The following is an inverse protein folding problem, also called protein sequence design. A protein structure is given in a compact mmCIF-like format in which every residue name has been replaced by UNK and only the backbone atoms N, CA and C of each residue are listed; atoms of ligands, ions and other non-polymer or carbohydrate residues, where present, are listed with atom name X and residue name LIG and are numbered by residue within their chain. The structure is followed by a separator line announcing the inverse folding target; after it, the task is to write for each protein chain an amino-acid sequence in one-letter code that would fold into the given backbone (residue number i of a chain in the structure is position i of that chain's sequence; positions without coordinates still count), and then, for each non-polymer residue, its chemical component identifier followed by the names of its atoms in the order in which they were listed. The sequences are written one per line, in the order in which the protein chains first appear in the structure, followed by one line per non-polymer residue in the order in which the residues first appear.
data_IF_053962882852
#
_entry.id   IF_053962882852
#
_cell.length_a   1.000
_cell.length_b   1.000
_cell.length_c   1.000
_cell.angle_alpha   90.00
_cell.angle_beta   90.00
_cell.angle_gamma   90.00
#
_symmetry.space_group_name_H-M   'P 1'
#
loop_
_entity.id
_entity.type
_entity.pdbx_description
1 polymer ?
#
# COMPACT_ATOMS: atom_id res chain seq x y z
N UNK A 1 -39.33 -41.89 -18.87
CA UNK A 1 -37.77 -41.84 -18.39
C UNK A 1 -37.50 -42.33 -17.01
N UNK A 2 -36.58 -42.83 -16.49
CA UNK A 2 -36.50 -42.90 -15.26
C UNK A 2 -34.88 -42.52 -14.76
N UNK A 3 -34.49 -41.34 -15.45
CA UNK A 3 -33.28 -40.54 -15.23
C UNK A 3 -33.70 -39.21 -16.43
N UNK A 4 -33.14 -38.10 -15.17
CA UNK A 4 -33.20 -36.29 -15.71
C UNK A 4 -31.36 -36.71 -15.82
N UNK A 5 -31.06 -35.47 -16.43
CA UNK A 5 -29.39 -35.42 -16.40
C UNK A 5 -29.53 -33.96 -16.94
N UNK A 6 -28.82 -32.61 -15.82
CA UNK A 6 -28.75 -31.39 -16.63
C UNK A 6 -27.37 -31.08 -16.53
N UNK A 7 -26.74 -30.29 -17.45
CA UNK A 7 -25.90 -30.10 -17.56
C UNK A 7 -25.91 -28.73 -17.88
N UNK A 8 -25.43 -27.87 -16.81
CA UNK A 8 -25.57 -26.33 -17.13
C UNK A 8 -23.75 -25.83 -16.46
N UNK A 9 -23.19 -25.11 -17.67
CA UNK A 9 -22.06 -24.15 -17.37
C UNK A 9 -22.31 -22.73 -17.21
N UNK A 10 -22.43 -22.08 -16.14
CA UNK A 10 -22.61 -20.39 -16.12
C UNK A 10 -21.42 -19.78 -15.38
N UNK A 11 -20.35 -19.73 -16.25
CA UNK A 11 -20.10 -18.71 -16.98
C UNK A 11 -18.98 -18.94 -18.07
N UNK A 12 -18.74 -18.47 -19.04
CA UNK A 12 -17.50 -18.67 -19.55
C UNK A 12 -17.21 -19.48 -20.61
N UNK A 13 -18.71 -20.28 -20.64
CA UNK A 13 -19.32 -21.81 -21.84
C UNK A 13 -18.09 -22.97 -20.69
N UNK A 14 -17.60 -22.51 -20.17
CA UNK A 14 -16.79 -23.74 -19.24
C UNK A 14 -17.75 -24.87 -18.17
N UNK A 15 -18.00 -26.18 -18.63
CA UNK A 15 -18.73 -26.90 -17.45
C UNK A 15 -18.17 -27.36 -16.31
N UNK A 16 -18.95 -26.92 -15.15
CA UNK A 16 -18.52 -27.18 -13.57
C UNK A 16 -18.64 -27.92 -13.13
N UNK A 17 -19.76 -28.79 -13.24
CA UNK A 17 -20.39 -30.12 -13.01
C UNK A 17 -21.86 -30.59 -13.61
N UNK A 18 -22.20 -31.88 -13.27
CA UNK A 18 -23.39 -32.38 -13.55
C UNK A 18 -24.10 -32.90 -12.33
N UNK A 19 -25.19 -32.48 -12.57
CA UNK A 19 -26.54 -33.02 -11.97
C UNK A 19 -27.18 -34.15 -12.21
N UNK A 20 -27.33 -35.07 -11.63
CA UNK A 20 -28.34 -36.37 -11.74
C UNK A 20 -29.70 -36.55 -11.12
N UNK A 21 -30.71 -37.15 -11.17
CA UNK A 21 -31.91 -37.61 -10.77
C UNK A 21 -32.51 -39.13 -11.34
N UNK A 22 -32.33 -39.97 -10.48
CA UNK A 22 -32.44 -41.68 -10.99
C UNK A 22 -33.80 -41.60 -10.06
N UNK A 23 -34.76 -42.78 -10.78
CA UNK A 23 -36.09 -43.22 -10.06
C UNK A 23 -36.43 -42.40 -9.11
N UNK A 24 -37.71 -41.86 -9.69
CA UNK A 24 -38.85 -41.77 -9.32
C UNK A 24 -39.48 -42.37 -7.91
N UNK A 25 -39.99 -41.91 -7.04
CA UNK A 25 -40.12 -42.80 -5.68
C UNK A 25 -41.82 -43.34 -6.10
N UNK A 26 -42.63 -42.45 -6.89
CA UNK A 26 -44.05 -42.94 -7.38
C UNK A 26 -43.80 -44.19 -8.43
N UNK A 27 -42.54 -44.66 -8.80
CA UNK A 27 -42.22 -45.41 -9.80
C UNK A 27 -42.75 -45.01 -11.34
N UNK A 28 -43.36 -44.17 -11.37
CA UNK A 28 -43.57 -43.13 -12.47
C UNK A 28 -42.62 -42.73 -13.58
N UNK A 29 -42.16 -42.62 -14.74
CA UNK A 29 -41.35 -41.93 -15.46
C UNK A 29 -40.98 -40.42 -15.15
N UNK A 30 -40.43 -39.66 -15.64
CA UNK A 30 -40.11 -38.32 -15.12
C UNK A 30 -40.95 -37.77 -16.49
N UNK A 31 -41.83 -36.67 -16.15
CA UNK A 31 -42.43 -35.68 -17.37
C UNK A 31 -41.98 -34.18 -17.37
N UNK A 32 -42.23 -33.65 -18.74
CA UNK A 32 -41.65 -32.24 -18.51
C UNK A 32 -42.07 -31.13 -17.27
N UNK A 33 -42.66 -31.20 -16.88
CA UNK A 33 -42.50 -30.54 -15.32
C UNK A 33 -41.32 -30.85 -14.37
N UNK A 34 -40.72 -32.08 -14.95
CA UNK A 34 -39.99 -32.49 -13.39
C UNK A 34 -38.75 -31.95 -14.17
N UNK A 35 -38.83 -31.89 -15.42
CA UNK A 35 -37.13 -31.53 -16.27
C UNK A 35 -37.36 -30.08 -15.76
N UNK A 36 -38.41 -29.20 -15.80
CA UNK A 36 -38.52 -27.89 -16.19
C UNK A 36 -38.08 -27.53 -14.68
N UNK A 37 -38.49 -28.34 -13.49
CA UNK A 37 -38.44 -27.73 -12.60
C UNK A 37 -36.63 -27.73 -11.93
N UNK A 38 -36.39 -29.34 -12.72
CA UNK A 38 -35.08 -29.70 -12.62
C UNK A 38 -33.64 -28.62 -12.96
N UNK A 39 -34.22 -28.36 -14.32
CA UNK A 39 -33.50 -27.06 -14.77
C UNK A 39 -33.22 -26.16 -14.25
N UNK A 40 -34.22 -25.67 -13.41
CA UNK A 40 -34.50 -24.30 -12.85
C UNK A 40 -33.69 -24.18 -11.36
N UNK A 41 -33.61 -25.39 -10.66
CA UNK A 41 -32.72 -25.82 -9.66
C UNK A 41 -31.26 -25.97 -9.67
N UNK A 42 -31.00 -26.45 -11.18
CA UNK A 42 -29.13 -26.76 -11.32
C UNK A 42 -28.67 -25.66 -11.66
N UNK A 43 -29.65 -24.19 -12.15
CA UNK A 43 -29.64 -23.07 -13.09
C UNK A 43 -28.75 -21.97 -11.40
N UNK A 44 -29.88 -22.43 -10.24
CA UNK A 44 -29.62 -22.08 -8.77
C UNK A 44 -28.33 -22.73 -8.11
N UNK A 45 -28.54 -23.69 -7.83
CA UNK A 45 -27.09 -24.59 -7.97
C UNK A 45 -25.53 -24.01 -8.52
N UNK A 46 -25.62 -23.91 -9.81
CA UNK A 46 -24.28 -23.33 -10.77
C UNK A 46 -24.02 -22.27 -10.17
N UNK A 47 -25.14 -21.49 -9.83
CA UNK A 47 -24.28 -19.97 -9.66
C UNK A 47 -24.53 -19.76 -8.36
N UNK A 48 -24.91 -20.47 -7.00
CA UNK A 48 -24.21 -20.64 -5.81
C UNK A 48 -23.04 -21.58 -5.83
N UNK A 49 -22.83 -22.05 -6.65
CA UNK A 49 -21.34 -22.88 -6.29
C UNK A 49 -20.48 -21.83 -6.77
N UNK A 50 -20.61 -21.19 -7.91
CA UNK A 50 -19.79 -20.79 -9.19
C UNK A 50 -19.52 -19.19 -7.79
N UNK A 51 -20.25 -18.62 -7.41
CA UNK A 51 -20.36 -17.81 -6.02
C UNK A 51 -19.27 -17.97 -5.39
N UNK A 52 -20.00 -19.11 -4.62
CA UNK A 52 -18.76 -19.98 -3.78
C UNK A 52 -17.50 -20.10 -3.65
N UNK A 53 -17.60 -20.70 -4.96
CA UNK A 53 -15.70 -20.75 -5.61
C UNK A 53 -14.97 -19.33 -5.72
N UNK A 54 -15.40 -18.55 -6.31
CA UNK A 54 -15.28 -17.38 -6.39
C UNK A 54 -15.07 -16.24 -5.23
N UNK A 55 -15.63 -16.62 -4.30
CA UNK A 55 -15.44 -16.36 -2.87
C UNK A 55 -14.28 -17.01 -2.49
N UNK A 56 -14.24 -18.13 -2.25
CA UNK A 56 -13.37 -18.66 -1.73
C UNK A 56 -12.14 -18.39 -2.60
N UNK A 57 -11.63 -18.19 -3.34
CA UNK A 57 -10.80 -17.94 -4.49
C UNK A 57 -10.39 -16.26 -4.09
N UNK A 58 -10.95 -15.39 -4.07
CA UNK A 58 -10.93 -13.89 -3.16
C UNK A 58 -10.03 -13.82 -2.20
N UNK A 59 -10.79 -15.01 -1.04
CA UNK A 59 -10.01 -15.09 0.81
C UNK A 59 -8.91 -15.78 -0.06
N UNK A 60 -8.96 -16.81 -0.16
CA UNK A 60 -7.34 -17.28 -0.46
C UNK A 60 -6.24 -16.38 -1.11
N UNK A 61 -6.79 -15.42 -2.00
CA UNK A 61 -5.59 -14.69 -3.01
C UNK A 61 -5.16 -13.78 -1.26
N UNK A 62 -6.70 -12.98 -1.23
CA UNK A 62 -6.41 -11.83 0.29
C UNK A 62 -5.34 -12.60 0.91
N UNK A 63 -5.61 -14.10 1.67
CA UNK A 63 -5.08 -14.49 2.44
C UNK A 63 -3.49 -14.37 2.46
N UNK A 64 -2.83 -14.57 1.22
CA UNK A 64 -1.25 -14.81 0.72
C UNK A 64 -1.67 -13.37 0.67
N UNK A 65 -2.08 -12.33 -0.11
CA UNK A 65 -1.64 -10.87 0.08
C UNK A 65 -1.24 -10.25 1.28
N UNK A 66 -2.39 -10.61 2.26
CA UNK A 66 -1.64 -10.14 3.97
C UNK A 66 -0.87 -10.59 4.35
N UNK A 67 -0.16 -11.84 4.12
CA UNK A 67 0.76 -13.26 4.69
C UNK A 67 2.24 -12.31 3.81
N UNK A 68 1.75 -11.66 2.53
CA UNK A 68 3.38 -10.95 1.63
C UNK A 68 3.32 -9.97 2.48
N UNK A 69 2.09 -8.98 2.27
CA UNK A 69 2.46 -7.92 3.37
C UNK A 69 3.16 -7.63 4.43
N UNK A 70 2.84 -8.98 4.95
CA UNK A 70 3.13 -8.93 6.78
C UNK A 70 5.27 -8.96 6.67
N UNK A 71 4.66 -9.66 5.51
CA UNK A 71 6.56 -10.19 5.42
C UNK A 71 7.13 -9.34 4.67
N UNK A 72 6.98 -7.96 4.05
CA UNK A 72 7.57 -6.94 3.57
C UNK A 72 7.71 -6.24 4.75
N UNK A 73 6.47 -5.93 5.22
CA UNK A 73 6.41 -5.04 6.63
C UNK A 73 7.69 -5.06 7.42
N UNK A 74 7.98 -6.37 7.58
CA UNK A 74 8.70 -7.05 8.72
C UNK A 74 9.90 -6.94 8.92
N UNK A 75 10.39 -6.90 7.19
CA UNK A 75 11.87 -6.43 6.64
C UNK A 75 12.03 -4.92 6.52
N UNK A 76 11.27 -4.32 5.88
CA UNK A 76 10.73 -2.82 5.62
C UNK A 76 11.07 -2.03 6.89
N UNK A 77 10.34 -2.59 8.16
CA UNK A 77 10.35 -1.45 8.98
C UNK A 77 11.45 -1.70 9.61
N UNK A 78 12.12 -0.45 10.48
CA UNK A 78 13.16 -0.18 11.49
C UNK A 78 13.12 -0.79 12.87
N UNK A 79 13.93 -1.53 13.30
CA UNK A 79 13.59 -2.38 14.59
C UNK A 79 13.49 -1.32 15.56
N UNK A 80 12.68 -1.83 16.77
CA UNK A 80 12.72 -1.28 17.78
C UNK A 80 13.70 -0.45 18.70
N UNK A 81 15.13 -0.92 18.73
CA UNK A 81 16.48 -0.34 18.91
C UNK A 81 16.60 0.81 18.32
N UNK A 82 16.71 0.61 17.15
CA UNK A 82 17.13 1.72 16.22
C UNK A 82 15.96 2.88 16.22
N UNK A 83 14.90 2.80 16.81
CA UNK A 83 13.59 3.68 17.07
C UNK A 83 13.82 4.31 18.24
N UNK A 84 14.32 3.77 19.32
CA UNK A 84 14.63 4.12 20.36
C UNK A 84 15.90 5.01 20.85
N UNK A 85 17.14 4.79 19.92
CA UNK A 85 17.87 5.40 19.99
C UNK A 85 17.83 6.77 19.33
N UNK A 86 16.41 7.12 18.22
CA UNK A 86 16.47 8.10 17.25
C UNK A 86 15.50 8.84 18.20
N UNK A 87 14.47 8.28 18.48
CA UNK A 87 14.10 9.11 19.80
C UNK A 87 14.94 10.01 20.71
N UNK A 88 15.55 9.52 21.15
CA UNK A 88 16.53 9.92 22.48
C UNK A 88 17.69 11.12 21.85
N UNK A 89 18.08 11.15 20.31
CA UNK A 89 18.57 12.01 19.89
C UNK A 89 18.52 13.62 20.20
N UNK A 90 19.63 14.72 19.85
CA UNK A 90 19.20 15.82 20.32
C UNK A 90 18.90 16.41 18.84
N UNK A 91 17.80 17.51 18.77
CA UNK A 91 17.09 17.45 17.42
C UNK A 91 17.80 19.49 17.05
N UNK A 92 18.95 19.31 16.11
CA UNK A 92 19.16 20.76 16.12
C UNK A 92 18.46 21.72 15.88
N UNK A 93 18.48 22.89 15.60
CA UNK A 93 17.50 24.09 15.41
C UNK A 93 17.99 24.29 14.01
N UNK A 94 16.87 24.90 13.14
CA UNK A 94 16.96 24.95 11.57
C UNK A 94 18.16 26.08 11.30
N UNK A 95 18.52 26.34 11.69
CA UNK A 95 19.65 27.56 11.60
C UNK A 95 20.72 26.59 11.94
N UNK A 96 20.67 25.64 12.79
CA UNK A 96 22.21 24.91 13.10
C UNK A 96 22.17 23.80 11.95
N UNK A 97 21.55 23.81 11.12
CA UNK A 97 21.24 22.64 9.92
C UNK A 97 21.56 23.29 8.87
N UNK A 98 20.87 24.45 8.71
CA UNK A 98 20.96 25.23 7.41
C UNK A 98 20.03 24.95 6.42
N UNK A 99 18.83 24.46 6.67
CA UNK A 99 17.63 23.22 5.89
C UNK A 99 16.81 24.73 5.41
N UNK A 100 16.54 25.79 5.81
CA UNK A 100 16.04 26.88 5.55
C UNK A 100 16.27 27.51 3.94
N UNK A 101 18.13 27.51 3.58
CA UNK A 101 18.24 28.21 2.93
C UNK A 101 17.85 27.10 1.71
N UNK A 102 17.45 28.22 0.22
CA UNK A 102 17.56 27.06 -0.38
C UNK A 102 18.47 26.56 -1.65
N UNK A 103 20.01 27.40 -1.07
CA UNK A 103 21.26 27.23 -1.46
C UNK A 103 22.00 26.03 -0.27
N UNK A 104 21.40 25.12 0.47
CA UNK A 104 21.42 24.36 0.89
C UNK A 104 22.59 23.56 -0.01
N UNK A 105 23.85 23.17 0.53
CA UNK A 105 24.70 22.46 0.60
C UNK A 105 24.71 20.72 1.62
N UNK A 106 23.78 19.92 0.41
CA UNK A 106 23.90 18.44 1.50
C UNK A 106 24.75 17.92 1.85
N UNK A 107 26.24 18.40 1.30
CA UNK A 107 27.53 17.42 1.65
C UNK A 107 28.04 17.80 2.90
N UNK A 108 27.18 19.13 3.63
CA UNK A 108 27.62 19.20 4.92
C UNK A 108 26.61 18.58 5.78
N UNK A 109 25.63 17.36 5.49
CA UNK A 109 24.91 16.41 6.48
C UNK A 109 25.22 15.09 6.01
N UNK A 110 25.83 14.30 7.24
CA UNK A 110 25.38 12.66 6.71
C UNK A 110 24.05 12.05 6.52
N UNK A 111 23.99 10.94 6.65
CA UNK A 111 22.40 10.02 6.81
C UNK A 111 21.84 10.01 8.08
N UNK A 112 22.49 10.28 8.90
CA UNK A 112 21.97 10.63 9.92
C UNK A 112 21.44 12.04 10.70
N UNK A 113 22.00 12.86 10.34
CA UNK A 113 21.71 14.25 10.22
C UNK A 113 20.95 14.61 9.71
N UNK A 114 20.42 14.00 8.31
CA UNK A 114 19.70 14.18 7.39
C UNK A 114 18.30 13.80 7.90
N UNK A 115 18.00 12.33 8.61
CA UNK A 115 16.68 12.17 9.01
C UNK A 115 16.52 12.85 10.46
N UNK A 116 17.58 13.40 11.14
CA UNK A 116 17.07 14.49 12.19
C UNK A 116 16.93 15.50 11.65
N UNK A 117 17.64 16.29 10.92
CA UNK A 117 16.87 17.58 10.20
C UNK A 117 15.32 16.98 9.39
N UNK A 118 15.33 16.00 8.74
CA UNK A 118 13.45 15.70 8.33
C UNK A 118 12.84 15.61 9.86
N UNK A 119 12.98 15.42 10.44
CA UNK A 119 12.13 15.27 11.71
C UNK A 119 12.03 16.83 12.41
N UNK A 120 12.99 17.39 12.30
CA UNK A 120 13.33 18.78 12.57
C UNK A 120 11.86 19.87 11.59
N UNK A 121 12.04 19.59 10.16
CA UNK A 121 10.92 19.86 9.82
C UNK A 121 9.90 19.98 10.11
N UNK A 122 9.21 18.56 10.12
CA UNK A 122 7.86 18.15 10.92
C UNK A 122 7.94 19.47 11.73
N UNK A 123 8.35 19.36 12.97
CA UNK A 123 8.19 19.82 13.97
C UNK A 123 8.38 21.42 13.83
N UNK A 124 9.42 22.15 12.93
CA UNK A 124 9.45 23.21 12.60
C UNK A 124 7.65 24.10 12.33
N UNK A 125 7.56 23.14 10.69
CA UNK A 125 6.05 23.36 9.99
C UNK A 125 5.08 22.92 11.20
N UNK A 126 4.72 22.61 12.38
CA UNK A 126 4.00 22.65 13.87
C UNK A 126 2.86 21.35 13.21
N UNK A 127 3.45 20.47 12.37
CA UNK A 127 2.38 19.25 11.86
C UNK A 127 2.62 18.41 13.20
N UNK A 128 3.57 18.29 13.53
CA UNK A 128 3.51 17.25 14.98
C UNK A 128 2.18 17.53 16.25
N UNK A 129 1.92 18.96 16.76
CA UNK A 129 0.93 19.51 17.20
C UNK A 129 0.02 19.48 16.58
N UNK A 130 -0.34 19.93 15.67
CA UNK A 130 -1.04 20.57 14.95
C UNK A 130 -1.90 18.86 14.40
N UNK A 131 -1.77 17.74 14.29
CA UNK A 131 -2.25 16.33 13.55
C UNK A 131 -1.97 15.65 14.62
N UNK A 132 -1.62 16.17 16.29
CA UNK A 132 -1.23 15.04 16.77
C UNK A 132 -0.28 13.80 16.64
N UNK A 133 0.20 13.68 15.93
CA UNK A 133 1.43 12.71 15.49
C UNK A 133 1.90 12.53 16.89
N UNK A 134 1.72 11.32 16.88
CA UNK A 134 2.73 10.32 18.27
C UNK A 134 4.13 10.40 17.51
N UNK A 135 5.05 11.27 18.43
CA UNK A 135 5.98 11.29 18.05
C UNK A 135 6.72 9.91 17.61
N UNK A 136 6.89 8.78 18.74
CA UNK A 136 7.28 7.96 18.16
C UNK A 136 7.12 7.11 16.98
N UNK A 137 5.98 7.26 16.22
CA UNK A 137 5.27 6.92 15.08
C UNK A 137 5.81 7.70 13.93
N UNK A 138 5.88 9.04 14.43
CA UNK A 138 6.84 10.13 13.40
C UNK A 138 8.61 9.47 13.16
N UNK A 139 8.93 9.28 14.40
CA UNK A 139 10.65 8.56 14.27
C UNK A 139 10.68 7.57 13.48
N UNK A 140 10.04 6.61 13.96
CA UNK A 140 9.93 5.09 12.81
C UNK A 140 9.26 4.84 11.65
N UNK A 141 8.68 5.97 11.20
CA UNK A 141 8.44 6.39 9.67
C UNK A 141 9.27 6.89 9.31
N UNK A 142 10.38 8.10 9.56
CA UNK A 142 10.80 8.48 9.02
C UNK A 142 12.07 7.81 9.07
N UNK A 143 12.58 6.66 9.73
CA UNK A 143 13.77 5.47 9.70
C UNK A 143 12.97 4.70 8.53
N UNK A 144 12.05 4.42 8.46
CA UNK A 144 11.69 3.31 7.59
C UNK A 144 11.24 3.74 6.10
N UNK A 145 10.96 4.92 6.32
CA UNK A 145 11.07 5.67 4.43
C UNK A 145 12.53 5.67 4.18
N UNK A 146 13.81 5.96 5.24
CA UNK A 146 15.37 6.05 5.06
C UNK A 146 15.11 4.82 4.54
N UNK A 147 15.39 3.58 5.50
CA UNK A 147 15.50 2.31 4.91
C UNK A 147 15.05 2.16 3.84
N UNK A 148 13.94 1.92 2.96
CA UNK A 148 13.09 1.77 1.97
C UNK A 148 13.87 2.29 0.69
N UNK A 149 14.44 3.77 0.78
CA UNK A 149 15.72 4.04 -0.41
C UNK A 149 16.46 2.91 -0.65
N UNK A 150 16.80 2.82 -2.06
CA UNK A 150 18.08 1.91 -2.54
C UNK A 150 19.34 2.72 -2.49
N UNK A 151 19.99 1.78 -2.10
CA UNK A 151 21.75 2.32 -2.29
C UNK A 151 21.71 2.25 -4.06
N UNK A 152 21.20 3.32 -4.81
CA UNK A 152 21.38 3.51 -6.51
C UNK A 152 22.57 4.74 -6.71
N UNK A 153 22.64 5.34 -7.39
CA UNK A 153 23.81 6.32 -7.85
C UNK A 153 22.59 7.77 -7.57
N UNK A 154 21.81 7.56 -8.01
CA UNK A 154 20.84 9.09 -8.17
C UNK A 154 19.49 9.28 -6.88
N UNK A 155 18.97 7.97 -7.30
CA UNK A 155 17.26 8.32 -6.45
C UNK A 155 17.40 7.25 -5.15
N UNK A 156 18.08 7.90 -4.43
CA UNK A 156 18.41 7.36 -3.14
C UNK A 156 17.61 8.33 -2.01
N UNK A 157 18.26 8.21 -0.82
CA UNK A 157 17.33 8.66 0.36
C UNK A 157 18.26 10.57 0.34
N UNK A 158 19.38 10.65 -0.12
CA UNK A 158 19.89 11.92 -0.32
C UNK A 158 19.32 12.80 -0.88
N UNK A 159 18.48 12.03 -2.31
CA UNK A 159 18.04 12.55 -3.01
C UNK A 159 16.08 13.32 -2.50
N UNK A 160 15.47 12.59 -2.30
CA UNK A 160 14.36 12.52 -1.59
C UNK A 160 14.53 13.58 -0.51
N UNK A 161 15.81 13.43 0.48
CA UNK A 161 15.58 14.32 1.07
C UNK A 161 16.38 15.55 0.58
N UNK A 162 16.71 16.16 -0.20
CA UNK A 162 17.01 17.76 -0.44
C UNK A 162 16.10 17.86 -1.65
N UNK A 163 14.82 16.90 -2.22
CA UNK A 163 14.00 17.06 -2.42
C UNK A 163 12.73 18.26 -1.43
N UNK A 164 12.88 17.12 -0.36
CA UNK A 164 11.97 17.88 0.93
C UNK A 164 12.63 18.75 1.40
N UNK A 165 13.95 19.38 1.52
CA UNK A 165 14.32 20.01 1.78
C UNK A 165 14.28 21.54 1.34
N UNK A 166 14.23 21.36 0.11
CA UNK A 166 13.78 22.65 -1.17
C UNK A 166 12.34 22.85 -0.66
N UNK A 167 11.47 22.29 -0.68
CA UNK A 167 10.15 22.20 -0.37
C UNK A 167 9.89 22.58 0.99
N UNK A 168 10.37 22.20 1.83
CA UNK A 168 10.57 23.10 3.36
C UNK A 168 11.28 24.44 3.03
N UNK A 169 12.22 24.57 2.45
CA UNK A 169 12.61 26.26 2.84
C UNK A 169 11.84 27.19 1.53
N UNK A 170 11.11 26.70 0.43
CA UNK A 170 10.06 27.42 0.00
C UNK A 170 8.64 27.75 1.19
N UNK A 171 8.44 26.45 1.52
CA UNK A 171 6.96 26.37 2.61
C UNK A 171 7.56 27.87 3.46
N UNK A 172 8.70 27.98 4.10
CA UNK A 172 9.00 28.43 5.40
C UNK A 172 9.64 30.44 4.51
N UNK A 173 10.57 30.68 3.77
CA UNK A 173 11.06 31.62 3.46
C UNK A 173 10.10 32.07 1.98
N UNK A 174 9.97 31.55 1.06
CA UNK A 174 8.94 31.98 -0.07
C UNK A 174 7.07 32.63 0.16
N UNK A 175 6.70 32.16 1.74
CA UNK A 175 5.57 32.75 1.39
C UNK A 175 4.40 31.82 1.18
N UNK A 176 4.83 30.38 1.13
CA UNK A 176 4.11 29.79 0.72
C UNK A 176 2.69 28.86 1.93
N UNK A 177 3.45 28.56 3.14
CA UNK A 177 2.92 28.46 3.87
C UNK A 177 1.30 29.07 4.59
N UNK A 178 1.26 30.19 3.75
CA UNK A 178 -0.04 31.27 3.85
C UNK A 178 -0.68 31.07 2.79
N UNK A 179 -0.71 30.46 1.81
CA UNK A 179 -1.60 29.66 0.92
C UNK A 179 -2.16 28.32 1.07
N UNK A 180 -1.00 28.01 1.25
CA UNK A 180 -1.54 26.20 1.61
C UNK A 180 -2.06 26.08 2.66
N UNK A 181 -3.12 24.89 3.11
CA UNK A 181 -3.87 24.62 4.21
C UNK A 181 -2.62 23.28 5.00
N UNK A 182 -3.00 23.40 5.91
CA UNK A 182 -1.68 22.64 6.91
C UNK A 182 -1.53 21.00 6.41
N UNK A 183 -3.03 20.59 6.12
CA UNK A 183 -3.06 19.05 5.14
C UNK A 183 -2.10 19.03 4.16
N UNK A 184 -2.37 20.13 3.05
CA UNK A 184 -1.75 20.74 1.76
C UNK A 184 -0.11 20.39 1.86
N UNK A 185 0.25 20.81 2.85
CA UNK A 185 1.52 21.16 3.67
C UNK A 185 1.90 19.50 4.02
N UNK A 186 1.25 19.39 4.74
CA UNK A 186 1.44 17.95 5.27
C UNK A 186 1.97 16.69 4.54
N UNK A 187 0.72 16.98 3.37
CA UNK A 187 1.13 16.09 2.60
C UNK A 187 2.22 16.07 1.28
N UNK A 188 2.38 17.39 1.24
CA UNK A 188 3.62 17.81 0.55
C UNK A 188 5.01 17.12 0.79
N UNK A 189 5.17 17.23 1.78
CA UNK A 189 6.18 17.01 3.10
C UNK A 189 6.36 15.57 2.68
N UNK A 190 5.81 15.00 3.42
CA UNK A 190 5.54 13.48 3.29
C UNK A 190 5.04 12.88 1.27
N UNK A 191 4.80 13.49 0.52
CA UNK A 191 5.24 13.40 -0.68
C UNK A 191 6.92 13.46 -1.13
N UNK A 192 7.09 14.50 -0.95
CA UNK A 192 8.61 14.59 -1.21
C UNK A 192 9.55 13.67 -0.89
N UNK A 193 9.59 13.24 0.76
CA UNK A 193 9.91 11.72 1.16
C UNK A 193 9.83 10.38 0.46
N UNK A 194 8.76 10.73 0.10
CA UNK A 194 8.00 8.96 -0.29
C UNK A 194 8.59 8.84 -1.67
N UNK A 195 8.60 10.10 -2.98
CA UNK A 195 8.05 9.88 -4.11
C UNK A 195 8.87 8.83 -5.35
N UNK A 196 10.04 8.42 -4.58
CA UNK A 196 10.96 8.05 -5.53
C UNK A 196 11.44 6.16 -4.15
N UNK A 197 10.36 6.25 -3.65
CA UNK A 197 10.74 4.76 -2.88
C UNK A 197 10.94 3.32 -3.59
N UNK A 198 12.08 2.80 -3.09
CA UNK A 198 11.66 1.51 -3.81
C UNK A 198 12.60 1.61 -5.18
N UNK A 199 12.93 2.51 -5.87
CA UNK A 199 13.35 3.17 -7.33
C UNK A 199 14.87 2.19 -7.49
N UNK A 200 14.81 1.68 -8.33
CA UNK A 200 15.83 0.66 -8.67
C UNK A 200 16.63 1.09 -10.05
N UNK A 201 17.02 2.58 -10.08
CA UNK A 201 18.03 3.29 -10.70
C UNK A 201 17.61 2.70 -12.31
N UNK A 202 16.29 2.62 -12.91
CA UNK A 202 16.51 2.18 -14.38
C UNK A 202 14.70 3.09 -14.70
N UNK A 203 14.75 3.35 -15.38
CA UNK A 203 13.87 3.92 -16.00
C UNK A 203 12.58 3.36 -16.79
N UNK A 204 11.20 3.94 -16.98
CA UNK A 204 10.28 3.27 -17.49
C UNK A 204 10.04 2.25 -18.66
N UNK A 205 11.08 3.17 -19.83
CA UNK A 205 11.82 2.46 -20.72
C UNK A 205 12.06 0.96 -20.89
N UNK A 206 12.82 1.08 -19.47
CA UNK A 206 13.77 -0.60 -19.42
C UNK A 206 12.65 -0.96 -18.51
N UNK A 207 11.89 -0.48 -17.93
CA UNK A 207 10.49 -1.64 -17.43
C UNK A 207 9.29 -1.52 -18.15
N UNK A 208 9.12 -1.55 -19.31
CA UNK A 208 8.55 -1.99 -20.31
C UNK A 208 8.62 -3.14 -21.21
N UNK A 209 10.32 -3.63 -20.98
CA UNK A 209 10.72 -4.35 -22.03
C UNK A 209 11.28 -6.01 -21.36
#
# INVERSE_FOLDING_TARGET
MNRISALKGLSFNFLKGVAQVLNRLDGKPFDDADQRLFEAFVIFCGLGINNTIMYDQVKKSWAKQSVALDVLSYHATCSKAEVDKFKAANIPLVSELGIDDIHFDDFSLDVDAMITAALRMFMELGMVQKFKIDYETLCRWLLTVRKNYRMVLYHNWRHAFNVCQLMFAMLTTAGFQEILTEIEILALIVGCLCHDLDHRGTNNAFQAK
#
